data_IF_526537941049
#
_entry.id   IF_526537941049
#
_cell.length_a   1.000
_cell.length_b   1.000
_cell.length_c   1.000
_cell.angle_alpha   90.00
_cell.angle_beta   90.00
_cell.angle_gamma   90.00
#
_symmetry.space_group_name_H-M   'P 1'
#
loop_
_entity.id
_entity.type
_entity.pdbx_description
1 polymer ?
2 water ?
#
# COMPACT_ATOMS: atom_id res chain seq x y z
N UNK A 1 11.92 -18.37 -22.06
CA UNK A 1 11.94 -18.93 -20.68
C UNK A 1 10.73 -18.40 -19.89
N UNK A 2 10.00 -19.27 -19.16
CA UNK A 2 8.85 -18.83 -18.40
C UNK A 2 9.18 -17.72 -17.39
N UNK A 3 8.24 -16.81 -17.21
CA UNK A 3 8.45 -15.70 -16.27
C UNK A 3 7.14 -15.11 -15.78
N UNK A 4 7.22 -14.40 -14.67
CA UNK A 4 6.10 -13.60 -14.21
C UNK A 4 6.66 -12.42 -13.43
N UNK A 5 5.80 -11.42 -13.19
CA UNK A 5 6.17 -10.21 -12.47
C UNK A 5 5.43 -10.16 -11.14
N UNK A 6 6.16 -9.76 -10.09
CA UNK A 6 5.59 -9.43 -8.78
C UNK A 6 5.37 -7.93 -8.73
N UNK A 7 4.15 -7.51 -8.40
CA UNK A 7 3.78 -6.11 -8.28
C UNK A 7 2.95 -5.91 -7.02
N UNK A 8 2.77 -4.64 -6.67
CA UNK A 8 1.79 -4.27 -5.64
C UNK A 8 1.06 -3.02 -6.14
N UNK A 9 -0.19 -3.22 -6.60
CA UNK A 9 -0.97 -2.17 -7.25
C UNK A 9 -2.02 -1.60 -6.32
N UNK A 10 -2.08 -0.27 -6.25
CA UNK A 10 -3.17 0.45 -5.60
C UNK A 10 -3.82 1.30 -6.67
N UNK A 11 -5.04 0.94 -7.05
CA UNK A 11 -5.70 1.64 -8.14
C UNK A 11 -5.96 3.10 -7.77
N UNK A 12 -5.52 4.03 -8.64
CA UNK A 12 -5.70 5.46 -8.37
C UNK A 12 -7.17 5.84 -8.22
N UNK A 13 -8.02 5.34 -9.12
CA UNK A 13 -9.41 5.75 -9.09
C UNK A 13 -10.13 5.20 -7.86
N UNK A 14 -9.79 3.98 -7.44
CA UNK A 14 -10.38 3.46 -6.21
C UNK A 14 -9.93 4.28 -5.00
N UNK A 15 -8.67 4.73 -5.00
CA UNK A 15 -8.20 5.57 -3.89
C UNK A 15 -8.85 6.94 -3.91
N UNK A 16 -8.97 7.55 -5.08
CA UNK A 16 -9.66 8.82 -5.19
C UNK A 16 -11.09 8.70 -4.67
N UNK A 17 -11.79 7.63 -5.05
CA UNK A 17 -13.18 7.46 -4.61
C UNK A 17 -13.26 7.20 -3.11
N UNK A 18 -12.32 6.41 -2.57
CA UNK A 18 -12.29 6.21 -1.12
C UNK A 18 -12.07 7.50 -0.37
N UNK A 19 -11.11 8.31 -0.80
CA UNK A 19 -10.83 9.58 -0.16
C UNK A 19 -12.05 10.50 -0.25
N UNK A 20 -12.63 10.63 -1.44
CA UNK A 20 -13.87 11.42 -1.59
C UNK A 20 -14.95 10.94 -0.63
N UNK A 21 -15.14 9.61 -0.52
CA UNK A 21 -16.15 9.06 0.38
C UNK A 21 -15.81 9.38 1.83
N UNK A 22 -14.52 9.35 2.17
CA UNK A 22 -14.11 9.69 3.54
C UNK A 22 -14.40 11.14 3.85
N UNK A 23 -14.10 12.04 2.89
CA UNK A 23 -14.40 13.46 3.06
C UNK A 23 -15.89 13.68 3.28
N UNK A 24 -16.72 12.96 2.52
CA UNK A 24 -18.18 13.08 2.68
C UNK A 24 -18.61 12.68 4.09
N UNK A 25 -18.05 11.57 4.58
CA UNK A 25 -18.35 11.13 5.94
C UNK A 25 -17.98 12.20 6.97
N UNK A 26 -16.82 12.85 6.80
CA UNK A 26 -16.37 13.85 7.77
C UNK A 26 -17.33 15.04 7.80
N UNK A 27 -17.74 15.50 6.63
CA UNK A 27 -18.58 16.69 6.59
C UNK A 27 -20.00 16.40 7.07
N UNK A 28 -20.41 15.13 7.13
CA UNK A 28 -21.72 14.77 7.64
C UNK A 28 -21.72 14.46 9.13
N UNK A 29 -20.58 14.56 9.83
CA UNK A 29 -20.49 14.14 11.22
C UNK A 29 -20.47 15.37 12.14
N UNK A 30 -21.43 15.44 13.06
CA UNK A 30 -21.56 16.65 13.86
C UNK A 30 -20.33 16.91 14.73
N UNK A 31 -19.53 15.89 15.06
CA UNK A 31 -18.39 16.11 15.94
C UNK A 31 -17.24 16.84 15.26
N UNK A 32 -17.28 16.99 13.94
CA UNK A 32 -16.28 17.76 13.21
C UNK A 32 -16.75 19.17 12.85
N UNK A 33 -17.86 19.62 13.45
CA UNK A 33 -18.33 20.99 13.24
C UNK A 33 -17.27 22.00 13.68
N UNK A 34 -16.99 22.95 12.81
CA UNK A 34 -16.03 24.00 13.10
C UNK A 34 -14.62 23.51 13.35
N UNK A 35 -14.35 22.24 13.06
CA UNK A 35 -13.03 21.64 13.20
C UNK A 35 -12.41 21.53 11.81
N UNK A 36 -11.18 22.02 11.64
CA UNK A 36 -10.47 21.71 10.41
C UNK A 36 -10.17 20.22 10.42
N UNK A 37 -10.55 19.55 9.36
CA UNK A 37 -10.43 18.09 9.32
C UNK A 37 -10.39 17.70 7.84
N UNK A 38 -9.19 17.50 7.31
CA UNK A 38 -9.00 17.33 5.88
C UNK A 38 -8.30 16.01 5.56
N UNK A 39 -8.71 15.42 4.44
CA UNK A 39 -8.11 14.21 3.89
C UNK A 39 -7.89 14.48 2.42
N UNK A 40 -6.62 14.52 1.99
CA UNK A 40 -6.29 15.00 0.66
C UNK A 40 -5.33 14.03 -0.02
N UNK A 41 -5.72 13.54 -1.19
CA UNK A 41 -4.90 12.62 -1.96
C UNK A 41 -3.99 13.37 -2.93
N UNK A 42 -2.70 13.05 -2.90
CA UNK A 42 -1.73 13.49 -3.89
C UNK A 42 -1.64 12.39 -4.94
N UNK A 43 -2.22 12.65 -6.12
CA UNK A 43 -2.31 11.62 -7.14
C UNK A 43 -0.93 11.18 -7.61
N UNK A 44 0.00 12.12 -7.78
CA UNK A 44 1.29 11.78 -8.33
C UNK A 44 2.07 10.84 -7.42
N UNK A 45 2.04 11.08 -6.10
CA UNK A 45 2.79 10.33 -5.11
C UNK A 45 2.00 9.19 -4.50
N UNK A 46 0.69 9.11 -4.75
CA UNK A 46 -0.20 8.17 -4.04
C UNK A 46 0.03 8.25 -2.54
N UNK A 47 -0.03 9.47 -2.04
CA UNK A 47 0.08 9.77 -0.61
C UNK A 47 -1.15 10.56 -0.18
N UNK A 48 -1.54 10.40 1.07
CA UNK A 48 -2.73 11.05 1.59
C UNK A 48 -2.38 11.86 2.83
N UNK A 49 -2.64 13.16 2.78
CA UNK A 49 -2.37 14.06 3.88
C UNK A 49 -3.62 14.13 4.75
N UNK A 50 -3.47 13.85 6.03
CA UNK A 50 -4.58 13.87 6.98
C UNK A 50 -4.24 14.91 8.03
N UNK A 51 -5.15 15.87 8.23
CA UNK A 51 -4.85 16.97 9.13
C UNK A 51 -6.07 17.32 9.96
N UNK A 52 -5.84 17.59 11.24
CA UNK A 52 -6.90 18.13 12.09
C UNK A 52 -6.27 18.85 13.28
N UNK A 53 -6.99 18.89 14.41
CA UNK A 53 -6.65 19.78 15.52
C UNK A 53 -6.26 19.03 16.79
N UNK A 54 -5.99 17.74 16.68
CA UNK A 54 -5.59 16.93 17.83
C UNK A 54 -5.11 15.60 17.31
N UNK A 55 -4.35 14.90 18.14
CA UNK A 55 -3.96 13.53 17.81
C UNK A 55 -5.19 12.66 17.62
N UNK A 56 -6.19 12.78 18.51
CA UNK A 56 -7.33 11.89 18.43
C UNK A 56 -8.16 12.15 17.19
N UNK A 57 -8.26 13.41 16.77
CA UNK A 57 -9.01 13.71 15.56
C UNK A 57 -8.33 13.16 14.31
N UNK A 58 -6.99 13.28 14.23
CA UNK A 58 -6.28 12.63 13.13
C UNK A 58 -6.57 11.13 13.12
N UNK A 59 -6.58 10.48 14.31
CA UNK A 59 -6.84 9.05 14.33
C UNK A 59 -8.27 8.72 13.91
N UNK A 60 -9.24 9.56 14.28
CA UNK A 60 -10.59 9.36 13.81
C UNK A 60 -10.68 9.47 12.29
N UNK A 61 -9.95 10.42 11.70
CA UNK A 61 -9.93 10.55 10.24
C UNK A 61 -9.26 9.35 9.58
N UNK A 62 -8.18 8.85 10.18
CA UNK A 62 -7.52 7.67 9.61
C UNK A 62 -8.44 6.45 9.67
N UNK A 63 -9.22 6.31 10.75
CA UNK A 63 -10.18 5.21 10.83
C UNK A 63 -11.22 5.30 9.72
N UNK A 64 -11.78 6.49 9.50
CA UNK A 64 -12.72 6.69 8.41
C UNK A 64 -12.06 6.33 7.09
N UNK A 65 -10.84 6.83 6.89
CA UNK A 65 -10.15 6.61 5.63
C UNK A 65 -9.87 5.12 5.40
N UNK A 66 -9.43 4.40 6.43
CA UNK A 66 -9.16 2.98 6.26
C UNK A 66 -10.44 2.23 5.89
N UNK A 67 -11.56 2.56 6.53
CA UNK A 67 -12.82 1.88 6.22
C UNK A 67 -13.28 2.17 4.80
N UNK A 68 -13.18 3.44 4.37
CA UNK A 68 -13.60 3.74 3.00
C UNK A 68 -12.67 3.07 1.99
N UNK A 69 -11.37 3.01 2.27
CA UNK A 69 -10.46 2.35 1.33
C UNK A 69 -10.74 0.86 1.26
N UNK A 70 -11.13 0.26 2.39
CA UNK A 70 -11.35 -1.18 2.42
C UNK A 70 -12.53 -1.59 1.57
N UNK A 71 -13.59 -0.76 1.57
CA UNK A 71 -14.74 -1.03 0.73
C UNK A 71 -14.40 -0.93 -0.76
N UNK A 72 -13.31 -0.23 -1.09
CA UNK A 72 -12.84 -0.12 -2.47
C UNK A 72 -11.81 -1.19 -2.84
N UNK A 73 -11.59 -2.19 -1.99
CA UNK A 73 -10.60 -3.22 -2.26
C UNK A 73 -9.19 -2.88 -1.87
N UNK A 74 -8.97 -1.73 -1.23
CA UNK A 74 -7.65 -1.31 -0.77
C UNK A 74 -7.53 -1.73 0.68
N UNK A 75 -6.83 -2.84 0.92
CA UNK A 75 -6.77 -3.40 2.26
C UNK A 75 -5.88 -2.57 3.19
N UNK A 76 -6.04 -2.81 4.49
CA UNK A 76 -5.36 -1.97 5.47
C UNK A 76 -3.86 -2.06 5.39
N UNK A 77 -3.33 -3.21 4.98
CA UNK A 77 -1.90 -3.37 4.85
C UNK A 77 -1.34 -2.50 3.73
N UNK A 78 -2.19 -1.95 2.87
CA UNK A 78 -1.76 -1.10 1.76
C UNK A 78 -1.71 0.38 2.13
N UNK A 79 -1.98 0.74 3.38
CA UNK A 79 -1.91 2.12 3.83
C UNK A 79 -0.88 2.20 4.96
N UNK A 80 0.27 2.81 4.67
CA UNK A 80 1.39 2.91 5.60
C UNK A 80 1.29 4.24 6.34
N UNK A 81 0.90 4.17 7.62
CA UNK A 81 0.73 5.37 8.45
C UNK A 81 1.93 5.45 9.40
N UNK A 82 2.66 6.56 9.42
CA UNK A 82 3.78 6.70 10.34
C UNK A 82 3.36 6.52 11.80
N UNK A 83 4.34 6.10 12.61
CA UNK A 83 4.06 5.90 14.03
C UNK A 83 3.77 7.21 14.76
N UNK A 84 4.30 8.32 14.26
CA UNK A 84 4.19 9.59 14.94
C UNK A 84 3.63 10.63 13.98
N UNK A 85 2.81 11.53 14.51
CA UNK A 85 2.23 12.63 13.74
C UNK A 85 3.10 13.88 13.89
N UNK A 86 2.86 14.86 13.04
CA UNK A 86 3.52 16.16 13.13
C UNK A 86 2.58 17.11 13.85
N UNK A 87 3.09 17.76 14.90
CA UNK A 87 2.33 18.73 15.66
C UNK A 87 2.95 20.10 15.41
N UNK A 88 2.14 21.02 14.88
CA UNK A 88 2.63 22.33 14.47
C UNK A 88 1.55 23.35 14.81
N UNK A 89 1.75 24.11 15.88
CA UNK A 89 0.75 25.08 16.27
C UNK A 89 -0.49 24.37 16.78
N UNK A 90 -1.65 24.77 16.25
CA UNK A 90 -2.92 24.15 16.61
C UNK A 90 -3.27 22.95 15.74
N UNK A 91 -2.43 22.61 14.77
CA UNK A 91 -2.71 21.53 13.84
C UNK A 91 -1.84 20.31 14.10
N UNK A 92 -2.43 19.15 13.88
CA UNK A 92 -1.74 17.86 13.84
C UNK A 92 -1.96 17.25 12.48
N UNK A 93 -0.92 16.65 11.91
CA UNK A 93 -1.08 16.08 10.60
C UNK A 93 -0.11 14.93 10.38
N UNK A 94 -0.45 14.12 9.38
CA UNK A 94 0.36 12.97 9.01
C UNK A 94 0.17 12.69 7.52
N UNK A 95 1.18 12.09 6.91
CA UNK A 95 1.14 11.63 5.53
C UNK A 95 1.00 10.11 5.57
N UNK A 96 -0.13 9.62 5.08
CA UNK A 96 -0.33 8.19 4.89
C UNK A 96 0.07 7.85 3.47
N UNK A 97 0.97 6.87 3.33
CA UNK A 97 1.47 6.43 2.04
C UNK A 97 0.70 5.20 1.56
N UNK A 98 0.16 5.27 0.35
CA UNK A 98 -0.38 4.07 -0.27
C UNK A 98 0.79 3.23 -0.77
N UNK A 99 0.69 1.92 -0.52
CA UNK A 99 1.77 0.99 -0.83
C UNK A 99 1.65 0.57 -2.31
N UNK A 100 1.89 1.54 -3.16
CA UNK A 100 2.03 1.28 -4.58
C UNK A 100 3.47 0.88 -4.86
N UNK A 101 3.66 -0.25 -5.54
CA UNK A 101 5.00 -0.72 -5.82
C UNK A 101 5.64 -1.40 -4.61
N UNK A 102 6.84 -1.93 -4.83
CA UNK A 102 7.59 -2.65 -3.80
C UNK A 102 8.82 -1.81 -3.50
N UNK A 103 8.88 -1.27 -2.29
CA UNK A 103 10.01 -0.44 -1.89
C UNK A 103 11.28 -1.29 -1.78
N UNK A 104 12.43 -0.60 -1.88
CA UNK A 104 13.75 -1.22 -1.76
C UNK A 104 13.86 -2.24 -0.64
N UNK A 105 13.44 -1.85 0.57
CA UNK A 105 13.63 -2.71 1.73
C UNK A 105 12.82 -3.99 1.61
N UNK A 106 11.67 -3.93 0.94
CA UNK A 106 10.86 -5.13 0.75
C UNK A 106 11.39 -5.95 -0.42
N UNK A 107 11.90 -5.28 -1.45
CA UNK A 107 12.49 -6.00 -2.57
C UNK A 107 13.65 -6.89 -2.12
N UNK A 108 14.53 -6.35 -1.25
CA UNK A 108 15.62 -7.18 -0.76
C UNK A 108 15.11 -8.41 -0.02
N UNK A 109 13.99 -8.30 0.70
CA UNK A 109 13.51 -9.46 1.44
C UNK A 109 12.96 -10.54 0.51
N UNK A 110 12.28 -10.12 -0.57
CA UNK A 110 11.81 -11.06 -1.58
C UNK A 110 12.97 -11.76 -2.24
N UNK A 111 13.98 -10.99 -2.64
CA UNK A 111 15.15 -11.58 -3.28
C UNK A 111 15.82 -12.60 -2.36
N UNK A 112 15.92 -12.29 -1.06
CA UNK A 112 16.51 -13.26 -0.13
C UNK A 112 15.67 -14.53 -0.02
N UNK A 113 14.35 -14.39 0.11
CA UNK A 113 13.47 -15.55 0.12
C UNK A 113 13.71 -16.45 -1.09
N UNK A 114 13.80 -15.84 -2.28
CA UNK A 114 13.97 -16.64 -3.50
C UNK A 114 15.34 -17.33 -3.51
N UNK A 115 16.39 -16.63 -3.11
CA UNK A 115 17.69 -17.30 -3.07
C UNK A 115 17.75 -18.39 -2.01
N UNK A 116 17.12 -18.16 -0.85
CA UNK A 116 17.10 -19.18 0.19
C UNK A 116 16.34 -20.43 -0.23
N UNK A 117 15.38 -20.30 -1.15
CA UNK A 117 14.61 -21.45 -1.58
C UNK A 117 15.44 -22.45 -2.34
N UNK A 118 16.56 -22.02 -2.92
CA UNK A 118 17.42 -22.83 -3.78
C UNK A 118 16.76 -23.22 -5.10
N UNK A 119 15.53 -22.78 -5.37
CA UNK A 119 14.92 -23.09 -6.65
C UNK A 119 15.73 -22.48 -7.79
N UNK A 120 15.73 -23.18 -8.93
CA UNK A 120 16.50 -22.73 -10.10
C UNK A 120 15.72 -21.63 -10.83
N UNK A 121 15.62 -20.49 -10.16
CA UNK A 121 14.94 -19.32 -10.69
C UNK A 121 15.82 -18.11 -10.45
N UNK A 122 15.53 -17.03 -11.16
CA UNK A 122 16.30 -15.80 -11.00
C UNK A 122 15.33 -14.63 -10.86
N UNK A 123 15.70 -13.69 -10.01
CA UNK A 123 14.90 -12.50 -9.78
C UNK A 123 15.67 -11.27 -10.24
N UNK A 124 14.98 -10.37 -10.93
CA UNK A 124 15.57 -9.13 -11.42
C UNK A 124 14.65 -7.99 -11.01
N UNK A 125 15.18 -7.05 -10.23
CA UNK A 125 14.42 -5.84 -9.89
C UNK A 125 14.22 -5.01 -11.16
N UNK A 126 13.00 -4.53 -11.35
CA UNK A 126 12.63 -3.67 -12.48
C UNK A 126 11.79 -2.53 -11.92
N UNK A 127 12.45 -1.41 -11.58
CA UNK A 127 11.72 -0.32 -10.97
C UNK A 127 11.07 -0.76 -9.67
N UNK A 128 9.76 -0.52 -9.54
CA UNK A 128 9.02 -0.88 -8.35
C UNK A 128 8.51 -2.31 -8.39
N UNK A 129 8.92 -3.09 -9.38
CA UNK A 129 8.44 -4.43 -9.63
C UNK A 129 9.62 -5.41 -9.59
N UNK A 130 9.31 -6.71 -9.63
CA UNK A 130 10.32 -7.77 -9.67
C UNK A 130 9.91 -8.79 -10.70
N UNK A 131 10.79 -9.08 -11.66
CA UNK A 131 10.57 -10.14 -12.63
C UNK A 131 11.24 -11.41 -12.14
N UNK A 132 10.51 -12.52 -12.21
CA UNK A 132 11.03 -13.82 -11.80
C UNK A 132 10.98 -14.74 -13.00
N UNK A 133 12.11 -15.37 -13.34
CA UNK A 133 12.26 -16.24 -14.49
C UNK A 133 12.85 -17.59 -14.10
N UNK A 134 12.41 -18.65 -14.79
CA UNK A 134 12.90 -19.98 -14.49
C UNK A 134 12.42 -20.96 -15.53
N UNK A 135 13.15 -22.06 -15.74
CA UNK A 135 12.73 -23.02 -16.75
C UNK A 135 11.46 -23.75 -16.33
N UNK A 136 11.23 -23.89 -15.03
CA UNK A 136 10.09 -24.67 -14.54
C UNK A 136 8.95 -23.78 -14.07
N UNK A 137 7.78 -23.98 -14.66
CA UNK A 137 6.59 -23.25 -14.25
C UNK A 137 6.17 -23.66 -12.85
N UNK A 138 6.48 -24.90 -12.46
CA UNK A 138 6.19 -25.35 -11.10
C UNK A 138 7.03 -24.58 -10.09
N UNK A 139 8.32 -24.37 -10.40
CA UNK A 139 9.18 -23.58 -9.51
C UNK A 139 8.68 -22.15 -9.41
N UNK A 140 8.20 -21.59 -10.54
CA UNK A 140 7.62 -20.24 -10.49
C UNK A 140 6.39 -20.22 -9.59
N UNK A 141 5.54 -21.26 -9.68
CA UNK A 141 4.43 -21.43 -8.73
C UNK A 141 4.92 -21.46 -7.29
N UNK A 142 6.03 -22.14 -7.02
CA UNK A 142 6.54 -22.20 -5.65
C UNK A 142 7.04 -20.84 -5.19
N UNK A 143 7.64 -20.05 -6.09
CA UNK A 143 8.05 -18.71 -5.72
C UNK A 143 6.84 -17.87 -5.31
N UNK A 144 5.74 -17.94 -6.08
CA UNK A 144 4.55 -17.20 -5.70
C UNK A 144 4.07 -17.59 -4.31
N UNK A 145 4.09 -18.88 -3.99
CA UNK A 145 3.66 -19.30 -2.66
C UNK A 145 4.60 -18.78 -1.58
N UNK A 146 5.88 -18.71 -1.88
CA UNK A 146 6.84 -18.20 -0.90
C UNK A 146 6.59 -16.72 -0.63
N UNK A 147 6.30 -15.96 -1.68
CA UNK A 147 6.05 -14.53 -1.51
C UNK A 147 4.75 -14.29 -0.78
N UNK A 148 3.67 -14.95 -1.20
CA UNK A 148 2.40 -14.70 -0.53
C UNK A 148 2.40 -15.20 0.92
N UNK A 149 3.24 -16.18 1.24
CA UNK A 149 3.36 -16.67 2.60
C UNK A 149 4.48 -16.06 3.42
N UNK A 150 5.21 -15.09 2.88
CA UNK A 150 6.38 -14.52 3.52
C UNK A 150 6.15 -13.47 4.58
N UNK A 151 4.91 -13.04 4.80
CA UNK A 151 4.58 -12.01 5.81
C UNK A 151 5.43 -10.76 5.62
N UNK A 152 5.46 -10.26 4.38
CA UNK A 152 6.34 -9.16 4.00
C UNK A 152 5.73 -7.77 4.21
N UNK A 153 4.48 -7.68 4.64
CA UNK A 153 3.90 -6.42 5.07
C UNK A 153 2.94 -5.75 4.13
N UNK A 154 2.65 -6.35 2.97
CA UNK A 154 1.77 -5.74 1.97
C UNK A 154 1.27 -6.82 1.04
N UNK A 155 0.11 -6.63 0.41
CA UNK A 155 -0.35 -7.62 -0.58
C UNK A 155 0.45 -7.49 -1.86
N UNK A 156 0.68 -8.61 -2.51
CA UNK A 156 1.34 -8.65 -3.80
C UNK A 156 0.42 -9.28 -4.82
N UNK A 157 0.58 -8.87 -6.07
CA UNK A 157 -0.10 -9.56 -7.17
C UNK A 157 0.94 -10.03 -8.16
N UNK A 158 0.56 -11.03 -8.93
CA UNK A 158 1.43 -11.65 -9.91
C UNK A 158 0.78 -11.47 -11.27
N UNK A 159 1.56 -10.97 -12.23
CA UNK A 159 1.01 -10.59 -13.52
C UNK A 159 2.05 -10.87 -14.60
N UNK A 160 1.70 -10.59 -15.85
CA UNK A 160 2.66 -10.71 -17.00
C UNK A 160 3.26 -12.11 -17.07
N UNK A 161 2.38 -13.08 -17.09
CA UNK A 161 2.84 -14.48 -17.17
C UNK A 161 3.28 -14.73 -18.61
N UNK A 162 4.52 -15.16 -18.76
CA UNK A 162 5.08 -15.36 -20.12
C UNK A 162 5.64 -16.78 -20.21
N UNK A 163 5.34 -17.48 -21.31
CA UNK A 163 6.02 -18.79 -21.55
C UNK A 163 6.01 -19.12 -23.04
#
# INVERSE_FOLDING_TARGET
MPSFDIVSEVDLQEARNGVDNAVREVESRFDFRGVEATIELNDANKTIKVLSESDFQVNQLLDILRAKLLKRGIEGASLDVPDEFVHSGKTWYVEAKLKQGIESAVQKKIVKLIKDSKLKVQAQIQGEEIRVTGKSRDDLQSVMALVRGGDLGQPFQFKNFRD
#
